data_IF_679774349327
#
_entry.id   IF_679774349327
#
_cell.length_a   1.000
_cell.length_b   1.000
_cell.length_c   1.000
_cell.angle_alpha   90.00
_cell.angle_beta   90.00
_cell.angle_gamma   90.00
#
_symmetry.space_group_name_H-M   'P 1'
#
loop_
_entity.id
_entity.type
_entity.pdbx_description
1 polymer ?
#
# COMPACT_ATOMS: atom_id res chain seq x y z
N UNK A 1 -17.62 -4.41 14.69
CA UNK A 1 -16.93 -3.21 13.69
C UNK A 1 -16.12 -3.50 12.97
N UNK A 2 -16.12 -2.70 11.85
CA UNK A 2 -14.93 -3.16 10.49
C UNK A 2 -13.72 -2.40 10.71
N UNK A 3 -12.62 -2.24 11.55
CA UNK A 3 -11.54 -1.51 11.53
C UNK A 3 -11.43 -0.50 10.49
N UNK A 4 -11.03 1.20 10.63
CA UNK A 4 -11.53 1.89 9.76
C UNK A 4 -10.26 2.72 9.37
N UNK A 5 -9.32 2.19 8.09
CA UNK A 5 -8.12 2.67 8.02
C UNK A 5 -7.79 3.92 7.56
N UNK A 6 -8.91 4.90 7.23
CA UNK A 6 -9.13 6.09 7.04
C UNK A 6 -8.47 7.02 8.90
N UNK A 7 -8.97 6.36 9.86
CA UNK A 7 -8.24 6.95 10.98
C UNK A 7 -6.71 6.81 11.49
N UNK A 8 -6.27 6.06 10.65
CA UNK A 8 -4.48 6.39 10.30
C UNK A 8 -4.35 8.04 9.89
N UNK A 9 -4.62 7.86 8.50
CA UNK A 9 -4.67 9.32 7.59
C UNK A 9 -5.11 10.43 8.54
N UNK A 10 -6.32 10.45 9.08
CA UNK A 10 -6.32 11.64 9.95
C UNK A 10 -5.67 11.99 10.98
N UNK A 11 -5.33 10.48 12.01
CA UNK A 11 -3.86 11.36 13.23
C UNK A 11 -2.97 11.53 12.37
N UNK A 12 -2.40 11.05 10.85
CA UNK A 12 -1.13 11.45 10.77
C UNK A 12 -1.04 13.03 9.96
N UNK A 13 -2.30 13.32 9.80
CA UNK A 13 -2.67 15.09 9.24
C UNK A 13 -2.58 15.80 10.40
N UNK A 14 -2.96 15.08 11.21
CA UNK A 14 -3.54 16.11 12.38
C UNK A 14 -2.27 16.18 13.66
N UNK A 15 -1.43 15.31 13.64
CA UNK A 15 -0.44 14.96 14.83
C UNK A 15 0.61 15.96 14.40
N UNK A 16 1.17 16.28 13.53
CA UNK A 16 1.96 17.42 13.51
C UNK A 16 2.00 18.65 14.22
N UNK A 17 0.75 19.15 13.75
CA UNK A 17 0.27 20.59 14.39
C UNK A 17 0.09 20.20 15.52
N UNK A 18 -0.04 19.43 16.87
CA UNK A 18 -0.09 19.07 17.85
C UNK A 18 0.89 20.20 18.72
N UNK A 19 0.86 21.28 18.85
CA UNK A 19 2.18 22.18 19.71
C UNK A 19 2.43 21.44 21.70
N UNK A 20 1.56 21.12 21.62
CA UNK A 20 1.56 20.05 23.17
C UNK A 20 2.47 18.79 23.61
N UNK A 21 2.77 17.87 21.99
CA UNK A 21 3.69 17.09 21.80
C UNK A 21 5.16 17.40 21.60
N UNK A 22 6.33 16.54 21.76
CA UNK A 22 7.19 16.78 21.19
C UNK A 22 7.68 16.88 19.94
N UNK A 23 8.67 17.57 19.37
CA UNK A 23 8.83 17.81 17.98
C UNK A 23 8.75 16.50 17.51
N UNK A 24 9.75 15.72 17.58
CA UNK A 24 10.36 14.22 16.71
C UNK A 24 9.10 13.55 16.71
N UNK A 25 8.94 13.48 18.12
CA UNK A 25 7.79 12.31 18.72
C UNK A 25 6.72 12.09 17.39
N UNK A 26 6.15 13.91 17.34
CA UNK A 26 5.15 13.77 16.44
C UNK A 26 5.11 13.38 15.13
N UNK A 27 6.20 13.77 14.83
CA UNK A 27 7.09 13.44 13.11
C UNK A 27 7.06 11.97 13.01
N UNK A 28 7.49 11.39 14.15
CA UNK A 28 8.23 9.75 13.71
C UNK A 28 6.88 9.41 13.33
N UNK A 29 5.55 9.40 14.40
CA UNK A 29 4.25 9.06 14.51
C UNK A 29 3.50 8.93 13.25
N UNK A 30 3.55 10.37 12.65
CA UNK A 30 2.70 10.95 11.41
C UNK A 30 3.51 9.91 10.53
N UNK A 31 4.63 9.46 10.16
CA UNK A 31 4.98 8.79 9.43
C UNK A 31 4.23 7.88 9.30
N UNK A 32 5.08 6.90 10.64
CA UNK A 32 3.84 5.58 10.68
C UNK A 32 2.68 5.26 10.07
N UNK A 33 2.28 6.29 10.66
CA UNK A 33 0.51 6.43 9.82
C UNK A 33 0.28 6.77 8.96
N UNK A 34 0.90 7.61 8.21
CA UNK A 34 0.82 7.32 6.22
C UNK A 34 1.12 5.99 5.99
N UNK A 35 2.53 5.76 6.67
CA UNK A 35 2.70 4.75 5.92
C UNK A 35 1.49 2.99 6.19
N UNK A 36 0.91 3.26 7.26
CA UNK A 36 0.07 2.13 7.56
C UNK A 36 -1.31 2.58 6.91
N UNK A 37 -1.93 3.56 6.86
CA UNK A 37 -3.12 4.05 5.39
C UNK A 37 -2.74 3.59 4.61
N UNK A 38 -1.74 3.63 3.83
CA UNK A 38 -1.67 3.48 2.80
C UNK A 38 -1.20 1.65 2.23
N UNK A 39 -0.46 1.28 3.42
CA UNK A 39 -0.38 -0.03 3.52
C UNK A 39 -1.68 -0.97 3.59
N UNK A 40 -1.94 -0.77 4.53
CA UNK A 40 -3.75 -1.58 4.51
C UNK A 40 -4.34 -0.84 3.63
N UNK A 41 -4.65 0.37 3.16
CA UNK A 41 -5.59 0.24 1.96
C UNK A 41 -5.59 -0.46 1.20
N UNK A 42 -4.30 -0.38 0.61
CA UNK A 42 -3.66 -1.00 -0.71
C UNK A 42 -4.04 -3.27 -0.33
N UNK A 43 -3.77 -3.16 0.69
CA UNK A 43 -3.44 -4.50 1.39
C UNK A 43 -5.18 -4.77 1.02
N UNK A 44 -6.23 -4.22 1.64
CA UNK A 44 -7.32 -4.77 2.19
C UNK A 44 -8.44 -4.61 0.91
N UNK A 45 -7.95 -3.78 -0.63
CA UNK A 45 -8.12 -4.04 -1.76
C UNK A 45 -7.91 -5.35 -2.47
N UNK A 46 -6.75 -5.23 -1.85
CA UNK A 46 -6.41 -7.19 -2.65
C UNK A 46 -6.89 -8.30 -1.97
N UNK A 47 -6.60 -8.24 -0.74
CA UNK A 47 -7.62 -9.61 0.27
C UNK A 47 -9.15 -9.42 0.02
N UNK A 48 -9.60 -8.12 -0.78
CA UNK A 48 -11.19 -8.28 -1.37
C UNK A 48 -11.63 -8.90 -2.53
N UNK A 49 -10.15 -9.04 -3.37
CA UNK A 49 -10.96 -9.36 -4.33
C UNK A 49 -10.04 -10.43 -4.94
N UNK A 50 -8.95 -10.95 -4.36
CA UNK A 50 -8.10 -12.28 -4.13
C UNK A 50 -8.11 -13.15 -3.22
N UNK A 51 -8.96 -13.63 -2.99
CA UNK A 51 -9.86 -14.37 -1.96
C UNK A 51 -9.07 -15.57 -2.01
N UNK A 52 -7.58 -16.53 -2.30
CA UNK A 52 -7.11 -17.43 -2.34
C UNK A 52 -6.32 -17.35 -1.10
N UNK A 53 -6.70 -19.02 -0.72
CA UNK A 53 -6.00 -19.08 0.75
C UNK A 53 -5.08 -18.91 1.28
N UNK A 54 -3.97 -18.99 0.05
CA UNK A 54 -2.56 -18.80 0.19
C UNK A 54 -2.16 -17.78 0.16
N UNK A 55 -2.77 -16.38 -0.42
CA UNK A 55 -2.78 -15.49 -0.50
C UNK A 55 -3.20 -14.41 0.33
N UNK A 56 -4.29 -14.81 1.35
CA UNK A 56 -4.98 -14.66 2.67
C UNK A 56 -3.75 -14.90 3.68
N UNK A 57 -2.90 -15.90 3.73
CA UNK A 57 -2.15 -16.49 5.05
C UNK A 57 -0.96 -16.09 4.42
N UNK A 58 -0.50 -15.56 3.42
CA UNK A 58 0.66 -14.89 3.46
C UNK A 58 0.79 -13.70 4.09
N UNK A 59 -0.26 -12.95 3.53
CA UNK A 59 -0.83 -11.25 4.10
C UNK A 59 -0.99 -11.05 5.44
N UNK A 60 -1.26 -12.30 6.70
CA UNK A 60 -0.80 -12.86 8.11
C UNK A 60 0.54 -12.59 8.48
N UNK A 61 1.26 -13.00 7.48
CA UNK A 61 2.63 -12.79 8.20
C UNK A 61 3.61 -11.37 8.49
N UNK A 62 4.83 -11.58 9.03
CA UNK A 62 5.65 -10.64 9.20
C UNK A 62 6.39 -10.08 7.88
N UNK A 63 5.87 -10.88 6.76
CA UNK A 63 6.19 -10.50 5.14
C UNK A 63 5.61 -9.49 4.61
N UNK A 64 4.05 -9.15 5.48
CA UNK A 64 3.14 -8.53 4.58
C UNK A 64 3.38 -7.05 3.87
N UNK A 65 4.48 -6.40 4.43
CA UNK A 65 4.92 -5.61 3.68
C UNK A 65 5.50 -5.57 2.39
N UNK A 66 6.70 -6.57 2.44
CA UNK A 66 7.38 -7.05 1.38
C UNK A 66 6.53 -7.45 0.38
N UNK A 67 4.95 -8.22 0.87
CA UNK A 67 4.08 -9.11 -0.30
C UNK A 67 3.12 -8.15 -0.62
N UNK A 68 3.01 -7.11 -0.56
CA UNK A 68 1.80 -5.63 -1.11
C UNK A 68 2.92 -5.36 -2.44
N UNK A 69 4.20 -5.04 -2.39
CA UNK A 69 5.06 -4.50 -3.18
C UNK A 69 5.03 -5.43 -4.51
N UNK A 70 5.69 -6.65 -4.01
CA UNK A 70 5.90 -7.72 -4.72
C UNK A 70 4.51 -7.90 -5.45
N UNK A 71 3.67 -8.26 -5.33
CA UNK A 71 2.27 -8.07 -5.66
C UNK A 71 2.03 -7.25 -6.57
N UNK A 72 2.00 -6.18 -6.66
CA UNK A 72 2.06 -4.37 -7.10
C UNK A 72 2.95 -4.81 -8.38
N UNK A 73 4.16 -5.17 -8.40
CA UNK A 73 5.37 -5.54 -9.05
C UNK A 73 4.72 -6.66 -10.36
N UNK A 74 4.60 -7.38 -9.88
CA UNK A 74 4.27 -8.96 -10.59
C UNK A 74 2.53 -8.35 -11.46
N UNK A 75 1.75 -7.78 -10.92
CA UNK A 75 0.61 -7.73 -11.64
C UNK A 75 1.05 -6.20 -12.21
N UNK A 76 1.88 -5.19 -12.40
CA UNK A 76 2.06 -4.75 -13.31
C UNK A 76 3.07 -5.81 -14.39
N UNK A 77 3.80 -6.50 -14.34
CA UNK A 77 4.36 -7.20 -15.39
C UNK A 77 3.60 -7.90 -15.93
N UNK A 78 2.57 -9.18 -15.34
CA UNK A 78 1.13 -9.52 -16.08
C UNK A 78 0.80 -8.53 -16.78
N UNK A 79 0.47 -7.48 -16.76
CA UNK A 79 -0.70 -6.21 -17.22
C UNK A 79 0.19 -5.64 -18.31
N UNK A 80 1.53 -5.22 -18.25
CA UNK A 80 2.29 -4.65 -18.91
C UNK A 80 2.31 -3.21 -18.81
N UNK A 81 1.58 -2.66 -16.79
CA UNK A 81 1.54 -1.74 -16.46
C UNK A 81 2.61 -1.39 -15.37
N UNK A 82 3.64 -0.24 -16.10
CA UNK A 82 4.70 -0.04 -15.28
C UNK A 82 4.75 0.76 -14.11
N UNK A 83 3.73 1.67 -14.44
CA UNK A 83 2.88 2.47 -13.19
C UNK A 83 2.61 1.54 -11.29
N UNK A 84 2.51 -0.02 -11.92
CA UNK A 84 2.24 -0.66 -10.57
C UNK A 84 2.97 -0.75 -10.36
N UNK A 85 4.61 -0.85 -10.89
CA UNK A 85 6.01 -1.40 -10.41
C UNK A 85 6.77 0.26 -9.70
N UNK A 86 5.99 1.14 -10.75
CA UNK A 86 6.75 2.50 -9.55
C UNK A 86 6.04 2.90 -8.47
N UNK A 87 4.29 2.80 -8.48
CA UNK A 87 4.23 1.86 -6.53
C UNK A 87 4.21 1.22 -6.33
N UNK A 88 5.04 0.30 -6.58
CA UNK A 88 5.88 -0.66 -5.55
C UNK A 88 6.94 -0.07 -5.04
N UNK A 89 8.10 0.79 -5.81
CA UNK A 89 8.94 1.20 -5.31
C UNK A 89 8.42 2.98 -4.43
N UNK A 90 7.55 3.75 -4.36
CA UNK A 90 7.05 4.19 -4.10
C UNK A 90 6.78 3.67 -2.40
N UNK A 91 5.88 2.83 -2.67
CA UNK A 91 5.78 2.08 -1.28
C UNK A 91 6.56 1.55 -0.20
N UNK A 92 7.80 0.98 -1.12
CA UNK A 92 9.13 0.50 -0.21
C UNK A 92 9.73 1.71 0.05
N UNK A 93 9.69 3.03 -0.66
CA UNK A 93 10.48 4.27 -0.40
C UNK A 93 9.81 4.64 0.95
N UNK A 94 8.29 4.55 0.98
CA UNK A 94 7.49 5.32 2.32
C UNK A 94 7.74 3.88 3.33
N UNK A 95 7.94 2.66 3.12
CA UNK A 95 8.43 2.11 4.39
C UNK A 95 9.66 1.94 4.98
N UNK A 96 10.99 2.59 4.10
CA UNK A 96 11.99 2.91 4.66
C UNK A 96 12.27 4.02 5.46
N UNK A 97 11.03 5.35 5.29
CA UNK A 97 10.82 6.49 5.98
C UNK A 97 10.30 5.77 7.37
N UNK A 98 9.49 5.15 7.09
CA UNK A 98 8.98 4.34 8.70
C UNK A 98 9.73 3.49 9.11
N UNK A 99 10.62 2.89 8.72
CA UNK A 99 11.50 2.04 9.23
C UNK A 99 12.88 3.28 10.28
N UNK A 100 12.90 4.30 9.36
CA UNK A 100 13.74 4.94 10.15
C UNK A 100 13.49 6.09 11.41
N UNK A 101 11.88 6.04 11.40
CA UNK A 101 10.90 6.92 11.80
C UNK A 101 10.62 5.90 13.20
N UNK A 102 10.55 4.72 13.26
CA UNK A 102 10.30 3.65 14.53
C UNK A 102 11.41 2.51 15.07
N UNK A 103 12.37 2.97 14.33
CA UNK A 103 13.60 1.48 14.49
C UNK A 103 14.90 2.77 14.99
N UNK A 104 15.27 3.36 14.25
CA UNK A 104 16.33 4.50 14.00
C UNK A 104 16.36 5.62 14.74
N UNK A 105 16.68 5.37 16.30
CA UNK A 105 16.47 6.27 17.63
C UNK A 105 17.27 6.88 17.59
N UNK A 106 18.92 6.49 16.83
CA UNK A 106 19.57 7.57 16.76
C UNK A 106 19.81 8.31 15.76
N UNK A 107 18.99 8.38 15.18
CA UNK A 107 19.22 9.51 13.85
C UNK A 107 17.56 10.47 14.31
N UNK A 108 18.18 11.65 14.05
CA UNK A 108 17.15 12.80 14.21
C UNK A 108 16.12 12.62 12.81
N UNK A 109 14.37 12.43 13.23
CA UNK A 109 13.74 12.83 12.24
C UNK A 109 13.05 14.30 12.28
N UNK A 110 13.08 14.78 10.66
CA UNK A 110 12.76 16.24 10.74
C UNK A 110 11.65 16.26 9.84
N UNK A 111 11.04 17.46 10.22
CA UNK A 111 9.66 17.50 9.69
C UNK A 111 9.24 17.33 7.80
N UNK A 112 10.62 17.79 7.42
CA UNK A 112 10.30 17.64 6.03
C UNK A 112 10.14 16.21 5.62
N UNK A 113 10.31 15.22 6.66
CA UNK A 113 10.27 13.74 6.29
C UNK A 113 8.86 13.24 6.60
N UNK A 114 7.94 14.21 6.94
CA UNK A 114 6.84 13.70 7.21
C UNK A 114 5.94 14.50 6.17
N UNK A 115 6.52 15.68 5.59
CA UNK A 115 5.87 16.13 3.78
C UNK A 115 5.98 14.98 2.49
N UNK A 116 7.34 14.92 3.05
CA UNK A 116 7.62 13.27 1.87
C UNK A 116 6.91 12.23 2.13
N UNK A 117 6.79 11.70 3.51
CA UNK A 117 5.85 10.11 3.85
C UNK A 117 4.12 10.71 3.20
N UNK A 118 3.93 12.15 3.45
CA UNK A 118 2.44 12.64 3.16
C UNK A 118 2.37 12.56 1.24
N UNK A 119 2.78 13.16 0.84
CA UNK A 119 3.24 13.28 -0.64
C UNK A 119 3.07 11.40 -1.01
N UNK A 120 4.25 11.01 -0.82
CA UNK A 120 4.35 9.42 -1.00
C UNK A 120 2.96 8.80 -1.01
N UNK A 121 1.83 9.04 0.05
CA UNK A 121 1.01 8.26 0.51
C UNK A 121 -0.22 9.23 -0.50
N UNK A 122 -0.40 10.29 -0.33
CA UNK A 122 -1.40 11.02 -1.45
C UNK A 122 -0.63 10.34 -2.88
N UNK A 123 0.22 10.59 -3.37
CA UNK A 123 0.41 10.17 -5.00
C UNK A 123 -0.29 8.83 -5.02
N UNK A 124 0.90 7.33 -4.73
CA UNK A 124 0.50 6.40 -4.15
C UNK A 124 -1.22 5.93 -4.55
N UNK A 125 -1.91 6.50 -3.13
CA UNK A 125 -3.53 6.20 -3.22
C UNK A 125 -4.25 7.31 -4.43
N UNK A 126 -3.71 8.34 -5.06
CA UNK A 126 -4.70 9.20 -5.97
C UNK A 126 -4.12 7.85 -7.49
N UNK A 127 -3.02 7.47 -7.70
CA UNK A 127 -2.55 6.96 -8.71
C UNK A 127 -3.57 5.50 -8.76
N UNK A 128 -3.68 4.81 -7.75
CA UNK A 128 -4.24 3.40 -8.24
C UNK A 128 -5.68 3.94 -8.17
N UNK A 129 -6.14 4.55 -7.66
CA UNK A 129 -7.90 5.50 -7.87
C UNK A 129 -8.24 6.28 -9.39
N UNK A 130 -7.16 6.32 -10.03
CA UNK A 130 -7.31 7.20 -11.41
C UNK A 130 -6.34 6.13 -12.67
N UNK A 131 -6.14 5.03 -11.59
CA UNK A 131 -5.45 3.75 -12.88
C UNK A 131 -6.50 3.79 -13.71
N UNK A 132 -5.89 3.06 -15.09
CA UNK A 132 -7.11 3.11 -15.85
C UNK A 132 -6.29 1.84 -16.97
N UNK A 133 -7.04 0.64 -17.28
CA UNK A 133 -6.51 -0.99 -17.50
C UNK A 133 -8.04 -1.27 -18.37
N UNK A 134 -7.82 -1.37 -20.09
CA UNK A 134 -8.58 -1.70 -21.01
C UNK A 134 -10.06 -0.99 -20.58
N UNK A 135 -10.35 0.43 -20.20
CA UNK A 135 -11.21 0.98 -19.90
C UNK A 135 -11.91 1.14 -18.56
N UNK A 136 -11.37 0.50 -17.65
CA UNK A 136 -11.67 0.14 -15.98
C UNK A 136 -10.93 1.55 -15.46
N UNK A 137 -11.15 2.05 -14.84
CA UNK A 137 -10.75 2.89 -14.05
C UNK A 137 -10.98 2.72 -12.47
N UNK A 138 -9.45 2.95 -11.90
CA UNK A 138 -9.68 2.39 -10.59
C UNK A 138 -8.92 1.29 -9.93
N UNK A 139 -8.12 0.96 -8.95
CA UNK A 139 -7.10 -0.33 -8.91
C UNK A 139 -7.98 -1.56 -8.25
N UNK A 140 -8.85 -1.12 -7.59
CA UNK A 140 -9.79 -2.44 -7.54
C UNK A 140 -11.21 -2.77 -8.80
N UNK A 141 -11.46 -1.78 -9.18
CA UNK A 141 -12.32 -1.94 -10.34
C UNK A 141 -11.65 -2.67 -11.20
N UNK A 142 -10.23 -2.79 -11.14
CA UNK A 142 -9.49 -3.66 -12.72
C UNK A 142 -9.19 -4.62 -11.73
N UNK A 143 -8.77 -5.08 -10.84
CA UNK A 143 -8.53 -6.46 -9.84
C UNK A 143 -10.37 -7.45 -10.30
N UNK A 144 -11.32 -6.66 -9.80
CA UNK A 144 -12.55 -6.71 -10.37
C UNK A 144 -13.03 -7.42 -11.29
N UNK A 145 -12.71 -6.66 -11.97
CA UNK A 145 -12.61 -6.88 -13.82
C UNK A 145 -11.92 -7.68 -14.04
N UNK A 146 -10.52 -8.14 -13.86
CA UNK A 146 -9.60 -9.03 -14.01
C UNK A 146 -10.02 -10.46 -13.36
N UNK A 147 -10.25 -10.48 -12.71
CA UNK A 147 -10.93 -11.53 -11.97
C UNK A 147 -12.20 -12.47 -12.90
N UNK A 148 -13.18 -11.19 -13.54
CA UNK A 148 -14.78 -11.69 -14.17
C UNK A 148 -14.00 -12.20 -15.26
N UNK A 149 -13.20 -11.56 -15.87
CA UNK A 149 -12.49 -11.78 -17.32
C UNK A 149 -11.94 -13.41 -16.63
N UNK A 150 -11.12 -13.70 -15.94
CA UNK A 150 -10.65 -14.90 -15.25
C UNK A 150 -11.58 -16.39 -15.21
N UNK A 151 -12.88 -15.84 -14.40
CA UNK A 151 -14.16 -16.34 -14.17
C UNK A 151 -14.63 -16.61 -15.70
N UNK A 152 -14.59 -16.22 -17.21
CA UNK A 152 -14.81 -16.25 -18.42
C UNK A 152 -14.42 -17.29 -18.84
N UNK A 153 -12.58 -17.44 -18.77
CA UNK A 153 -11.95 -18.10 -19.31
C UNK A 153 -11.62 -19.18 -18.74
N UNK A 154 -12.13 -19.86 -17.78
CA UNK A 154 -11.89 -21.18 -16.46
C UNK A 154 -10.96 -20.94 -15.39
N UNK A 155 -10.73 -19.79 -15.26
CA UNK A 155 -9.34 -19.76 -13.78
C UNK A 155 -9.51 -18.42 -13.53
N UNK A 156 -10.65 -18.16 -12.71
CA UNK A 156 -10.39 -16.84 -11.99
C UNK A 156 -9.80 -15.87 -11.38
N UNK A 157 -8.20 -16.46 -11.28
CA UNK A 157 -7.48 -15.56 -10.63
C UNK A 157 -6.10 -15.91 -12.25
N UNK A 158 -6.15 -16.64 -13.33
CA UNK A 158 -5.66 -16.30 -14.70
C UNK A 158 -4.53 -14.60 -14.51
N UNK A 159 -4.98 -14.08 -14.06
CA UNK A 159 -4.17 -12.75 -14.22
C UNK A 159 -3.67 -12.18 -13.17
N UNK A 160 -4.02 -12.74 -12.14
CA UNK A 160 -3.16 -12.53 -10.26
C UNK A 160 -2.08 -13.29 -10.23
N UNK A 161 -0.98 -12.51 -9.49
CA UNK A 161 0.06 -13.01 -9.30
C UNK A 161 0.30 -14.21 -8.48
N UNK A 162 0.55 -15.10 -8.71
CA UNK A 162 0.57 -16.52 -7.85
C UNK A 162 2.15 -16.50 -6.94
N UNK A 163 1.49 -17.81 -5.50
CA UNK A 163 2.34 -17.56 -4.61
C UNK A 163 4.26 -17.83 -4.92
N UNK A 164 4.09 -18.53 -5.67
CA UNK A 164 5.57 -18.77 -6.34
C UNK A 164 6.19 -17.91 -6.56
N UNK A 165 5.36 -16.65 -6.97
CA UNK A 165 5.90 -15.62 -7.88
C UNK A 165 6.48 -14.39 -6.96
N UNK A 166 5.82 -14.56 -5.99
CA UNK A 166 5.41 -13.70 -4.81
C UNK A 166 7.02 -13.82 -3.26
N UNK A 167 7.85 -14.93 -3.59
CA UNK A 167 8.95 -15.48 -2.60
C UNK A 167 10.01 -15.41 -3.17
#
# INVERSE_FOLDING_TARGET
MTFNVEEFKEIADKIPNFKSLPNEGRYRTAIGRYYYYTFLKIRDIILEVDEREEIRDYFKTGKSHHLVRVYLSKLGDILNLDILKEISSDLYNLHRIRKLADYNTDRTVKYIKVKIARKLSYNIIKTLNTLEYNGVIGFENILKHLKKIGEEEGDEYKYFPRINQLG
#
